data_IF_035695702878
#
_entry.id   IF_035695702878
#
_cell.length_a   1.000
_cell.length_b   1.000
_cell.length_c   1.000
_cell.angle_alpha   90.00
_cell.angle_beta   90.00
_cell.angle_gamma   90.00
#
_symmetry.space_group_name_H-M   'P 1'
#
loop_
_entity.id
_entity.type
_entity.pdbx_description
1 polymer ?
#
# COMPACT_ATOMS: atom_id res chain seq x y z
N UNK A 1 -37.09 -38.62 -10.20
CA UNK A 1 -36.72 -37.08 -10.63
C UNK A 1 -36.97 -36.45 -8.93
N UNK A 2 -35.81 -35.87 -8.61
CA UNK A 2 -35.86 -35.53 -7.16
C UNK A 2 -34.93 -34.32 -7.48
N UNK A 3 -35.89 -32.55 -7.65
CA UNK A 3 -34.94 -31.44 -7.42
C UNK A 3 -35.66 -30.77 -6.60
N UNK A 4 -35.10 -30.85 -5.34
CA UNK A 4 -35.19 -29.69 -4.00
C UNK A 4 -35.41 -28.36 -4.41
N UNK A 5 -36.88 -27.70 -3.21
CA UNK A 5 -36.77 -26.82 -2.85
C UNK A 5 -35.73 -25.81 -2.59
N UNK A 6 -35.43 -24.43 -3.46
CA UNK A 6 -34.89 -23.58 -2.67
C UNK A 6 -35.48 -22.73 -2.25
N UNK A 7 -35.38 -22.46 -0.69
CA UNK A 7 -35.72 -21.16 0.37
C UNK A 7 -34.87 -19.91 -0.12
N UNK A 8 -35.37 -18.84 -0.39
CA UNK A 8 -35.11 -17.49 -0.06
C UNK A 8 -34.89 -17.01 0.98
N UNK A 9 -34.04 -16.28 1.55
CA UNK A 9 -33.72 -15.86 2.83
C UNK A 9 -33.86 -14.40 2.25
N UNK A 10 -34.83 -13.10 2.54
CA UNK A 10 -34.37 -11.62 2.61
C UNK A 10 -34.08 -11.48 4.00
N UNK A 11 -32.52 -10.43 4.02
CA UNK A 11 -32.35 -9.95 5.47
C UNK A 11 -32.69 -8.08 4.93
N UNK A 12 -34.12 -7.55 5.44
CA UNK A 12 -33.98 -6.43 5.91
C UNK A 12 -33.26 -5.69 6.84
N UNK A 13 -31.80 -4.51 6.61
CA UNK A 13 -31.28 -4.34 7.83
C UNK A 13 -31.63 -2.69 7.68
N UNK A 14 -32.52 -2.18 7.68
CA UNK A 14 -33.29 -0.94 8.48
C UNK A 14 -32.16 -0.36 9.94
N UNK A 15 -31.35 0.49 9.73
CA UNK A 15 -30.15 0.82 10.85
C UNK A 15 -30.31 2.71 10.39
N UNK A 16 -31.25 3.13 11.47
CA UNK A 16 -31.78 4.41 12.23
C UNK A 16 -30.60 4.63 13.68
N UNK A 17 -30.12 5.77 13.52
CA UNK A 17 -29.54 6.33 14.26
C UNK A 17 -29.87 7.80 14.71
N UNK A 18 -30.30 8.31 16.17
CA UNK A 18 -30.78 9.68 16.32
C UNK A 18 -29.51 10.27 16.98
N UNK A 19 -29.25 11.62 16.32
CA UNK A 19 -29.06 12.31 17.55
C UNK A 19 -28.70 12.75 18.62
N UNK A 20 -28.04 13.87 19.25
CA UNK A 20 -27.95 14.16 20.37
C UNK A 20 -26.11 14.46 20.56
N UNK A 21 -25.79 15.68 20.82
CA UNK A 21 -25.70 16.77 21.63
C UNK A 21 -24.83 16.81 22.98
N UNK A 22 -24.18 18.23 23.02
CA UNK A 22 -23.33 18.49 24.78
C UNK A 22 -22.10 18.06 24.94
N UNK A 23 -21.09 18.69 24.95
CA UNK A 23 -20.93 20.48 25.50
C UNK A 23 -19.76 20.70 25.44
N UNK A 24 -19.48 22.62 25.93
CA UNK A 24 -18.72 23.34 26.19
C UNK A 24 -18.36 23.03 27.15
N UNK A 25 -16.40 23.45 27.09
CA UNK A 25 -15.79 23.05 27.81
C UNK A 25 -14.38 24.19 27.76
N UNK A 26 -14.53 25.47 28.25
CA UNK A 26 -13.58 26.44 27.94
C UNK A 26 -12.19 26.05 28.69
N UNK A 27 -10.37 26.30 28.15
CA UNK A 27 -9.77 26.42 29.08
C UNK A 27 -8.61 27.29 28.39
N UNK A 28 -8.95 27.96 29.06
CA UNK A 28 -7.96 29.21 29.48
C UNK A 28 -6.77 28.65 29.96
N UNK A 29 -5.36 28.61 29.39
CA UNK A 29 -4.36 28.38 30.06
C UNK A 29 -3.31 29.63 29.54
N UNK A 30 -2.49 29.74 30.47
CA UNK A 30 -1.95 31.46 30.36
C UNK A 30 -0.15 30.93 29.71
N UNK A 31 -0.29 31.86 29.45
CA UNK A 31 1.46 32.31 28.58
C UNK A 31 2.44 32.30 29.46
N UNK A 32 3.37 32.12 29.25
CA UNK A 32 4.86 32.08 29.82
C UNK A 32 5.81 31.39 29.10
N UNK A 33 7.03 32.11 28.93
CA UNK A 33 8.71 32.17 28.51
C UNK A 33 8.95 31.04 27.57
N UNK A 34 9.43 32.23 26.35
CA UNK A 34 10.20 31.78 25.47
C UNK A 34 11.39 31.13 26.19
N UNK A 35 11.46 29.68 25.27
CA UNK A 35 12.38 29.22 24.71
C UNK A 35 12.62 28.77 23.29
N UNK A 36 13.73 29.71 22.49
CA UNK A 36 14.23 29.26 21.01
C UNK A 36 14.77 28.10 21.36
N UNK A 37 14.27 27.11 21.10
CA UNK A 37 14.71 25.42 20.70
C UNK A 37 14.96 25.88 19.43
N UNK A 38 15.97 26.03 19.05
CA UNK A 38 16.40 25.41 17.46
C UNK A 38 16.31 24.45 17.44
N UNK A 39 15.06 24.02 17.01
CA UNK A 39 14.79 22.86 16.19
C UNK A 39 15.37 22.30 14.92
N UNK A 40 16.73 21.65 14.93
CA UNK A 40 17.52 20.84 13.81
C UNK A 40 16.45 20.97 12.69
N UNK A 41 16.43 20.74 11.71
CA UNK A 41 15.42 20.58 10.81
C UNK A 41 15.21 18.96 10.57
N UNK A 42 14.37 18.68 11.15
CA UNK A 42 13.93 17.45 11.12
C UNK A 42 14.35 16.61 10.00
N UNK A 43 15.23 15.66 9.27
CA UNK A 43 15.98 15.24 8.13
C UNK A 43 13.87 14.59 7.60
N UNK A 44 13.46 15.26 6.96
CA UNK A 44 12.03 14.79 6.22
C UNK A 44 12.39 13.42 5.59
N UNK A 45 11.27 12.39 6.33
CA UNK A 45 11.61 11.38 5.98
C UNK A 45 10.81 11.67 4.40
N UNK A 46 11.56 11.52 3.44
CA UNK A 46 11.01 11.37 2.58
C UNK A 46 10.43 10.22 2.57
N UNK A 47 9.01 10.08 2.39
CA UNK A 47 7.75 9.53 2.00
C UNK A 47 7.97 8.20 0.86
N UNK A 48 8.20 7.00 1.56
CA UNK A 48 9.41 6.25 0.09
C UNK A 48 8.35 5.83 -1.18
N UNK A 49 7.22 6.53 -1.36
CA UNK A 49 6.32 6.80 -2.82
C UNK A 49 6.89 8.36 -3.12
N UNK A 50 7.52 9.11 -2.74
CA UNK A 50 8.13 10.34 -3.64
C UNK A 50 9.57 9.97 -3.66
N UNK A 51 10.38 9.34 -2.79
CA UNK A 51 11.75 8.17 -3.60
C UNK A 51 11.35 7.58 -4.77
N UNK A 52 10.51 7.29 -4.69
CA UNK A 52 9.72 6.28 -6.07
C UNK A 52 9.70 7.20 -7.08
N UNK A 53 9.12 8.12 -7.01
CA UNK A 53 8.58 9.48 -8.15
C UNK A 53 9.59 9.98 -8.71
N UNK A 54 10.84 10.55 -7.72
CA UNK A 54 12.20 11.21 -8.13
C UNK A 54 12.67 10.14 -8.85
N UNK A 55 12.92 8.92 -8.49
CA UNK A 55 13.61 7.81 -9.49
C UNK A 55 13.19 7.19 -10.64
N UNK A 56 11.89 7.19 -10.43
CA UNK A 56 10.79 7.13 -12.31
C UNK A 56 11.17 8.57 -12.86
N UNK A 57 10.82 9.35 -12.27
CA UNK A 57 11.11 10.47 -13.41
C UNK A 57 12.58 10.91 -13.39
N UNK A 58 13.34 10.24 -13.10
CA UNK A 58 15.42 10.01 -13.27
C UNK A 58 15.07 9.41 -14.60
N UNK A 59 14.65 8.29 -14.45
CA UNK A 59 14.80 6.93 -15.44
C UNK A 59 13.89 7.47 -16.65
N UNK A 60 12.55 7.95 -16.80
CA UNK A 60 11.98 8.33 -17.99
C UNK A 60 13.16 9.70 -18.60
N UNK A 61 13.27 10.51 -17.69
CA UNK A 61 14.09 11.46 -18.72
C UNK A 61 15.11 10.86 -19.38
N UNK A 62 16.35 9.70 -18.57
CA UNK A 62 17.29 9.52 -19.33
C UNK A 62 16.58 8.72 -20.32
N UNK A 63 15.36 7.77 -20.31
CA UNK A 63 15.02 7.05 -21.65
C UNK A 63 14.44 7.90 -22.70
N UNK A 64 14.00 8.85 -22.54
CA UNK A 64 13.88 10.27 -23.38
C UNK A 64 14.74 10.59 -24.26
N UNK A 65 16.20 11.51 -23.09
CA UNK A 65 16.83 11.68 -23.73
C UNK A 65 17.88 10.57 -24.81
N UNK A 66 17.74 9.20 -24.27
CA UNK A 66 18.30 8.19 -25.34
C UNK A 66 17.56 7.88 -26.56
N UNK A 67 16.09 8.24 -26.57
CA UNK A 67 15.05 7.61 -27.27
C UNK A 67 15.29 8.98 -28.72
N UNK A 68 15.72 10.40 -27.58
CA UNK A 68 15.75 11.29 -28.71
C UNK A 68 16.99 11.55 -29.52
N UNK A 69 18.50 11.00 -28.91
CA UNK A 69 19.78 10.55 -29.71
C UNK A 69 19.06 9.94 -30.70
N UNK A 70 18.72 8.54 -30.33
CA UNK A 70 18.52 7.44 -31.31
C UNK A 70 17.40 7.93 -32.74
N UNK A 71 16.85 9.00 -32.43
CA UNK A 71 16.14 10.08 -33.21
C UNK A 71 16.82 10.62 -33.94
N UNK A 72 18.13 11.66 -33.46
CA UNK A 72 18.56 12.45 -34.45
C UNK A 72 19.56 11.46 -35.13
N UNK A 73 19.97 10.68 -34.23
CA UNK A 73 21.17 9.34 -35.38
C UNK A 73 20.33 8.85 -36.84
N UNK A 74 18.83 8.56 -36.79
CA UNK A 74 18.04 8.45 -37.57
C UNK A 74 17.88 9.76 -38.86
N UNK A 75 17.85 10.38 -38.41
CA UNK A 75 17.78 11.97 -39.35
C UNK A 75 18.80 11.92 -39.57
N UNK A 76 20.33 11.70 -38.99
CA UNK A 76 21.46 12.27 -39.87
C UNK A 76 21.79 11.17 -40.40
N UNK A 77 21.67 9.89 -40.16
CA UNK A 77 21.61 8.77 -41.11
C UNK A 77 20.76 9.26 -42.85
N UNK A 78 19.75 10.07 -42.54
CA UNK A 78 18.83 10.05 -43.81
C UNK A 78 19.12 11.70 -44.33
N UNK A 79 20.02 12.13 -43.87
CA UNK A 79 20.36 13.80 -44.66
C UNK A 79 21.85 13.40 -45.23
N UNK A 80 22.24 12.46 -44.43
CA UNK A 80 23.87 11.89 -45.23
C UNK A 80 23.67 10.82 -46.32
N UNK A 81 22.80 10.20 -46.31
CA UNK A 81 22.65 9.32 -47.43
C UNK A 81 21.55 9.96 -48.37
N UNK A 82 21.24 10.72 -48.20
CA UNK A 82 20.34 12.14 -49.36
C UNK A 82 21.28 12.50 -50.82
N UNK A 83 22.49 12.59 -50.40
CA UNK A 83 23.30 13.08 -51.18
C UNK A 83 24.03 12.15 -52.23
N UNK A 84 23.98 10.92 -51.29
CA UNK A 84 24.53 9.38 -52.19
C UNK A 84 23.58 9.05 -52.45
N UNK A 85 22.23 8.98 -52.60
CA UNK A 85 21.33 8.05 -53.17
C UNK A 85 21.07 9.24 -54.62
N UNK A 86 21.31 10.58 -54.42
CA UNK A 86 21.25 11.85 -55.90
C UNK A 86 22.30 11.35 -56.41
N UNK A 87 23.43 11.08 -56.45
CA UNK A 87 24.59 10.55 -57.46
C UNK A 87 24.70 9.29 -57.43
N UNK A 88 23.69 8.46 -56.68
CA UNK A 88 23.82 6.77 -57.44
C UNK A 88 23.38 6.45 -58.94
N UNK A 89 24.09 6.49 -59.94
CA UNK A 89 23.74 6.45 -61.47
C UNK A 89 23.54 4.93 -61.93
N UNK A 90 23.28 3.99 -61.22
CA UNK A 90 23.12 2.95 -61.34
C UNK A 90 21.69 2.01 -60.74
N UNK A 91 21.24 1.35 -61.36
CA UNK A 91 20.07 0.56 -60.46
C UNK A 91 20.65 -0.32 -59.28
N UNK A 92 21.72 -1.13 -59.18
CA UNK A 92 22.88 -1.87 -58.26
C UNK A 92 23.26 -0.85 -56.95
N UNK A 93 23.54 0.59 -57.27
CA UNK A 93 23.75 1.29 -56.07
C UNK A 93 22.48 1.74 -55.33
N UNK A 94 21.52 2.08 -56.26
CA UNK A 94 20.83 2.48 -55.31
C UNK A 94 20.02 1.60 -54.31
N UNK A 95 19.98 0.09 -55.26
CA UNK A 95 19.58 -1.36 -54.19
C UNK A 95 20.59 -1.04 -52.89
N UNK A 96 21.73 -0.87 -53.35
CA UNK A 96 22.57 -1.17 -52.20
C UNK A 96 22.04 -0.33 -50.83
N UNK A 97 22.30 1.22 -50.82
CA UNK A 97 21.78 2.32 -50.22
C UNK A 97 20.27 2.10 -49.61
N UNK A 98 19.59 1.83 -50.35
CA UNK A 98 18.19 1.33 -49.86
C UNK A 98 18.58 0.31 -48.63
N UNK A 99 18.81 -0.95 -48.90
CA UNK A 99 19.24 -1.94 -48.09
C UNK A 99 20.24 -1.48 -46.60
N UNK A 100 21.03 -0.60 -47.08
CA UNK A 100 21.85 0.03 -45.69
C UNK A 100 20.97 0.69 -45.10
N UNK A 101 20.17 1.53 -45.80
CA UNK A 101 18.73 2.80 -45.08
C UNK A 101 18.00 1.67 -44.36
N UNK A 102 17.23 0.33 -44.62
CA UNK A 102 16.23 -0.59 -44.40
C UNK A 102 17.43 -0.74 -42.97
N UNK A 103 18.59 -1.49 -42.83
CA UNK A 103 18.98 -1.85 -41.83
C UNK A 103 19.95 -1.15 -40.54
N UNK A 104 19.81 -0.20 -40.96
CA UNK A 104 20.19 1.28 -39.77
C UNK A 104 18.84 1.64 -39.38
N UNK A 105 17.65 1.18 -40.31
CA UNK A 105 16.13 1.64 -39.51
C UNK A 105 15.77 0.32 -38.68
N UNK A 106 16.41 -0.53 -38.97
CA UNK A 106 15.83 -2.05 -38.19
C UNK A 106 16.44 -2.18 -37.16
N UNK A 107 18.18 -1.42 -36.90
CA UNK A 107 18.98 -1.32 -36.33
C UNK A 107 18.39 -0.50 -34.53
N UNK A 108 17.95 0.87 -35.38
CA UNK A 108 17.53 2.00 -34.20
C UNK A 108 16.43 1.46 -33.69
N UNK A 109 15.53 0.92 -34.72
CA UNK A 109 13.77 0.09 -34.39
C UNK A 109 14.47 -0.93 -32.89
N UNK A 110 15.49 -1.88 -32.78
CA UNK A 110 15.76 -2.82 -32.05
C UNK A 110 16.35 -2.04 -31.01
N UNK A 111 17.20 -0.97 -31.60
CA UNK A 111 17.94 0.06 -30.30
C UNK A 111 16.68 0.33 -29.37
N UNK A 112 15.43 0.99 -29.92
CA UNK A 112 14.44 1.48 -29.42
C UNK A 112 13.47 0.48 -28.34
N UNK A 113 13.13 -0.42 -29.10
CA UNK A 113 12.77 -2.09 -28.39
C UNK A 113 13.61 -2.41 -27.31
N UNK A 114 14.90 -1.94 -27.02
CA UNK A 114 15.66 -2.43 -25.87
C UNK A 114 15.95 -1.35 -24.88
N UNK A 115 15.78 0.19 -25.64
CA UNK A 115 15.73 1.06 -24.51
C UNK A 115 14.20 1.03 -23.24
N UNK A 116 13.37 0.45 -24.29
CA UNK A 116 12.19 0.56 -23.65
C UNK A 116 11.75 -0.75 -23.10
N UNK A 117 12.41 -1.97 -23.52
CA UNK A 117 12.78 -3.17 -22.42
C UNK A 117 13.27 -2.84 -21.31
N UNK A 118 14.67 -2.27 -21.19
CA UNK A 118 15.26 -1.83 -20.06
C UNK A 118 14.32 -0.95 -19.33
N UNK A 119 13.74 -0.15 -19.91
CA UNK A 119 13.12 0.89 -19.00
C UNK A 119 11.92 0.18 -18.17
N UNK A 120 11.12 -0.87 -18.82
CA UNK A 120 10.05 -1.68 -17.86
C UNK A 120 10.73 -2.22 -17.06
N UNK A 121 11.83 -3.48 -17.15
CA UNK A 121 12.57 -3.94 -16.48
C UNK A 121 13.28 -3.47 -15.10
N UNK A 122 13.51 -1.81 -15.07
CA UNK A 122 13.97 -1.16 -14.14
C UNK A 122 12.91 -0.54 -13.22
N UNK A 123 11.45 0.36 -14.05
CA UNK A 123 10.68 0.17 -13.07
C UNK A 123 9.52 -0.90 -12.36
N UNK A 124 10.09 -2.17 -12.72
CA UNK A 124 9.24 -3.60 -12.40
C UNK A 124 10.51 -3.96 -10.84
N UNK A 125 11.65 -3.85 -10.94
CA UNK A 125 12.56 -3.75 -10.42
C UNK A 125 12.54 -2.66 -8.82
N UNK A 126 11.92 -1.63 -9.58
CA UNK A 126 12.34 -0.52 -8.49
C UNK A 126 10.90 -0.81 -7.66
N UNK A 127 9.52 -0.75 -8.51
CA UNK A 127 8.32 -1.30 -7.72
C UNK A 127 8.60 -2.41 -6.75
N UNK A 128 9.08 -3.40 -7.23
CA UNK A 128 8.96 -4.89 -6.34
C UNK A 128 10.04 -4.28 -5.05
N UNK A 129 10.86 -3.67 -5.25
CA UNK A 129 11.88 -3.32 -4.17
C UNK A 129 11.04 -2.23 -3.08
N UNK A 130 10.26 -1.13 -3.65
CA UNK A 130 9.53 -0.25 -3.14
C UNK A 130 8.61 -1.09 -2.41
N UNK A 131 7.52 -1.27 -3.28
CA UNK A 131 6.43 -2.05 -2.81
C UNK A 131 6.48 -3.54 -1.72
N UNK A 132 7.68 -3.57 -1.93
CA UNK A 132 8.25 -5.01 -1.19
C UNK A 132 8.47 -5.04 0.41
N UNK A 133 9.06 -3.52 0.46
CA UNK A 133 9.35 -3.10 1.77
C UNK A 133 8.35 -2.82 2.06
N UNK A 134 7.16 -2.07 1.60
CA UNK A 134 5.61 -2.06 2.18
C UNK A 134 4.91 -2.77 2.67
N UNK A 135 4.95 -3.87 2.16
CA UNK A 135 4.32 -5.13 2.26
C UNK A 135 4.94 -5.92 3.32
N UNK A 136 6.32 -6.10 3.40
CA UNK A 136 6.74 -6.65 4.52
C UNK A 136 6.33 -5.90 6.32
N UNK A 137 6.45 -4.61 6.00
CA UNK A 137 5.89 -3.80 7.16
C UNK A 137 4.82 -3.97 7.66
N UNK A 138 3.66 -4.08 6.29
CA UNK A 138 2.33 -4.08 6.61
C UNK A 138 2.08 -5.84 7.25
N UNK A 139 3.09 -6.98 6.58
CA UNK A 139 2.84 -8.52 6.82
C UNK A 139 3.21 -8.29 8.78
N UNK A 140 4.70 -7.72 9.06
CA UNK A 140 4.87 -7.60 10.42
C UNK A 140 4.25 -7.19 10.92
N UNK A 141 3.43 -5.74 11.05
CA UNK A 141 2.38 -5.30 11.45
C UNK A 141 1.12 -6.74 11.78
N UNK A 142 0.87 -6.68 11.16
CA UNK A 142 -0.18 -7.83 10.87
C UNK A 142 -0.02 -9.26 11.60
N UNK A 143 1.67 -9.70 11.69
CA UNK A 143 1.74 -10.58 12.62
C UNK A 143 1.80 -10.33 14.45
N UNK A 144 2.30 -8.83 14.29
CA UNK A 144 2.47 -8.34 15.75
C UNK A 144 0.66 -8.38 16.24
N UNK A 145 -0.30 -7.77 15.11
CA UNK A 145 -1.92 -7.95 15.73
C UNK A 145 -2.11 -9.40 16.05
N UNK A 146 -2.02 -10.40 15.41
CA UNK A 146 -2.40 -11.45 15.98
C UNK A 146 -1.75 -11.96 17.27
N UNK A 147 -0.50 -11.76 17.58
CA UNK A 147 0.31 -12.24 18.70
C UNK A 147 -0.79 -11.33 20.28
N UNK A 148 -1.03 -9.92 19.60
CA UNK A 148 -1.67 -9.05 20.89
C UNK A 148 -3.01 -9.56 20.81
N UNK A 149 -4.12 -10.22 20.12
CA UNK A 149 -5.37 -10.81 20.13
C UNK A 149 -5.10 -12.20 20.46
N UNK A 150 -4.25 -12.77 20.36
CA UNK A 150 -3.98 -14.15 21.27
C UNK A 150 -3.86 -13.75 22.84
N UNK A 151 -3.03 -12.58 23.13
CA UNK A 151 -2.84 -11.94 24.34
C UNK A 151 -4.00 -11.29 25.14
N UNK A 152 -4.67 -10.82 24.77
CA UNK A 152 -6.00 -10.41 24.90
C UNK A 152 -6.92 -11.36 25.11
N UNK A 153 -6.91 -12.55 24.05
CA UNK A 153 -7.88 -14.01 24.53
C UNK A 153 -7.20 -14.41 26.04
N UNK A 154 -6.43 -14.47 26.19
CA UNK A 154 -5.41 -15.27 26.85
C UNK A 154 -6.09 -14.54 28.71
N UNK A 155 -6.11 -13.18 28.56
CA UNK A 155 -6.27 -12.21 29.15
C UNK A 155 -7.41 -12.46 29.62
N UNK A 156 -8.37 -12.38 29.19
CA UNK A 156 -10.15 -12.69 29.30
C UNK A 156 -10.27 -13.86 29.71
N UNK A 157 -9.47 -14.91 29.10
CA UNK A 157 -9.65 -16.23 29.79
C UNK A 157 -9.58 -16.45 31.34
N UNK A 158 -8.41 -15.39 31.93
CA UNK A 158 -8.21 -14.98 33.32
C UNK A 158 -8.87 -14.41 34.54
N UNK A 159 -9.74 -13.41 33.28
CA UNK A 159 -10.46 -12.78 34.10
C UNK A 159 -11.50 -13.49 34.34
N UNK A 160 -12.31 -14.25 33.38
CA UNK A 160 -13.57 -15.23 33.24
C UNK A 160 -13.34 -16.41 34.48
N UNK A 161 -12.22 -16.77 34.45
CA UNK A 161 -11.75 -17.67 35.76
C UNK A 161 -12.41 -16.97 36.89
N UNK A 162 -12.06 -15.73 37.09
CA UNK A 162 -12.19 -14.71 38.05
C UNK A 162 -13.40 -14.32 38.30
N UNK A 163 -14.73 -14.44 37.74
CA UNK A 163 -15.77 -14.47 37.76
C UNK A 163 -16.20 -12.58 37.47
N UNK A 164 -15.54 -12.54 36.68
CA UNK A 164 -15.13 -11.24 36.02
C UNK A 164 -16.48 -11.03 34.16
N UNK A 165 -17.82 -10.12 34.54
CA UNK A 165 -18.14 -10.14 33.23
C UNK A 165 -17.19 -9.89 31.95
N UNK A 166 -17.17 -10.96 31.51
CA UNK A 166 -16.36 -10.23 29.73
C UNK A 166 -16.98 -10.18 28.82
N UNK A 167 -18.11 -10.36 28.51
CA UNK A 167 -18.98 -10.29 27.18
C UNK A 167 -18.77 -9.01 26.12
N UNK A 168 -18.42 -8.37 26.73
CA UNK A 168 -18.11 -6.54 26.33
C UNK A 168 -16.60 -6.84 25.34
N UNK A 169 -15.75 -7.14 25.88
CA UNK A 169 -14.28 -7.13 25.81
C UNK A 169 -14.30 -8.28 24.72
N UNK A 170 -15.08 -9.49 24.79
CA UNK A 170 -15.46 -10.96 23.77
C UNK A 170 -15.67 -10.78 22.44
N UNK A 171 -16.73 -9.50 22.51
CA UNK A 171 -17.53 -8.75 21.30
C UNK A 171 -16.28 -8.20 20.65
N UNK A 172 -15.93 -6.99 21.16
CA UNK A 172 -14.54 -6.09 20.49
C UNK A 172 -13.72 -7.26 19.80
N UNK A 173 -13.07 -8.32 20.73
CA UNK A 173 -11.79 -8.94 20.49
C UNK A 173 -12.54 -10.05 18.78
N UNK A 174 -13.56 -10.52 18.70
CA UNK A 174 -14.01 -10.71 17.58
C UNK A 174 -14.19 -10.15 16.49
N UNK A 175 -14.46 -8.96 16.34
CA UNK A 175 -14.72 -7.39 15.62
C UNK A 175 -13.49 -7.24 15.04
N UNK A 176 -12.21 -7.13 15.74
CA UNK A 176 -10.91 -6.86 15.79
C UNK A 176 -10.17 -7.99 14.95
N UNK A 177 -10.66 -9.28 15.18
CA UNK A 177 -9.80 -10.59 14.66
C UNK A 177 -10.41 -10.68 13.22
N UNK A 178 -12.03 -10.29 12.70
CA UNK A 178 -12.40 -9.81 11.33
C UNK A 178 -11.49 -9.03 10.98
N UNK A 179 -11.71 -8.15 11.47
CA UNK A 179 -10.67 -6.83 10.57
C UNK A 179 -9.29 -7.34 10.16
N UNK A 180 -8.85 -8.03 11.52
CA UNK A 180 -7.22 -8.42 11.27
C UNK A 180 -7.04 -9.23 9.91
N UNK A 181 -7.96 -10.22 9.73
CA UNK A 181 -8.38 -11.14 8.60
C UNK A 181 -8.60 -10.25 7.51
N UNK A 182 -9.90 -9.13 7.38
CA UNK A 182 -9.60 -8.46 6.12
C UNK A 182 -8.37 -7.89 5.25
N UNK A 183 -7.23 -6.99 6.83
CA UNK A 183 -6.23 -6.48 6.41
C UNK A 183 -4.59 -7.41 5.68
N UNK A 184 -5.25 -8.91 6.56
CA UNK A 184 -4.28 -10.11 5.61
C UNK A 184 -4.73 -10.28 4.64
N UNK A 185 -6.07 -10.22 4.40
CA UNK A 185 -6.34 -10.72 2.93
C UNK A 185 -6.30 -9.14 1.63
N UNK A 186 -6.30 -7.96 2.08
CA UNK A 186 -6.28 -7.03 1.21
C UNK A 186 -4.34 -6.78 1.06
N UNK A 187 -3.27 -7.23 2.14
CA UNK A 187 -2.38 -7.31 1.70
C UNK A 187 -1.82 -8.44 0.67
N UNK A 188 -2.76 -9.40 0.85
CA UNK A 188 -2.32 -10.93 0.16
C UNK A 188 -2.57 -10.23 -1.28
N UNK A 189 -3.68 -9.96 -1.81
CA UNK A 189 -4.21 -9.59 -2.65
C UNK A 189 -3.73 -8.45 -3.52
N UNK A 190 -3.07 -7.19 -2.77
CA UNK A 190 -1.42 -6.75 -3.17
C UNK A 190 -0.29 -7.25 -3.94
N UNK A 191 0.16 -8.45 -2.77
CA UNK A 191 1.38 -8.94 -3.22
C UNK A 191 1.32 -9.69 -5.17
N UNK A 192 -0.33 -10.40 -4.51
CA UNK A 192 -0.62 -11.26 -6.00
C UNK A 192 -1.27 -10.17 -6.97
N UNK A 193 -1.22 -8.62 -6.62
CA UNK A 193 -1.87 -8.23 -8.15
C UNK A 193 -0.10 -7.74 -8.33
N UNK A 194 1.08 -7.51 -7.57
CA UNK A 194 2.33 -7.00 -7.87
C UNK A 194 3.28 -8.44 -8.61
N UNK A 195 2.81 -9.57 -8.33
CA UNK A 195 3.86 -10.52 -9.38
C UNK A 195 2.77 -11.05 -10.14
N UNK A 196 1.64 -10.50 -10.67
CA UNK A 196 1.00 -10.47 -11.93
C UNK A 196 1.18 -9.78 -12.93
N UNK A 197 1.99 -8.36 -12.66
CA UNK A 197 2.12 -7.34 -13.30
C UNK A 197 3.48 -7.55 -14.54
N UNK A 198 3.52 -8.95 -14.30
CA UNK A 198 4.99 -9.60 -15.54
C UNK A 198 4.62 -9.17 -16.89
N UNK A 199 3.04 -9.21 -17.27
CA UNK A 199 2.51 -9.61 -18.55
C UNK A 199 2.30 -8.62 -19.50
N UNK A 200 1.44 -7.81 -19.36
CA UNK A 200 0.03 -8.15 -21.00
C UNK A 200 -0.42 -6.40 -20.12
N UNK A 201 -0.51 -5.49 -19.12
CA UNK A 201 -1.34 -4.65 -19.37
C UNK A 201 -0.59 -3.31 -19.59
N UNK A 202 -1.86 -2.24 -20.04
CA UNK A 202 -1.61 -0.79 -20.15
C UNK A 202 -0.59 0.15 -18.43
N UNK A 203 0.49 0.23 -18.67
CA UNK A 203 1.18 0.47 -17.79
C UNK A 203 0.17 2.37 -16.58
N UNK A 204 -0.58 2.79 -17.24
CA UNK A 204 -1.34 3.69 -16.76
C UNK A 204 -2.35 2.66 -15.62
N UNK A 205 -3.11 1.74 -16.40
CA UNK A 205 -3.90 0.93 -15.26
C UNK A 205 -3.77 0.29 -14.40
N UNK A 206 -2.35 -0.28 -14.86
CA UNK A 206 -1.12 -1.24 -13.45
C UNK A 206 -1.31 -0.24 -12.72
N UNK A 207 -0.89 1.19 -12.55
CA UNK A 207 -0.33 2.13 -12.00
C UNK A 207 -1.23 2.52 -10.94
N UNK A 208 -2.82 2.91 -11.35
CA UNK A 208 -4.03 3.02 -10.73
C UNK A 208 -4.75 1.78 -9.93
N UNK A 209 -4.70 0.96 -10.16
CA UNK A 209 -4.51 -0.41 -9.55
C UNK A 209 -3.84 -0.57 -8.45
N UNK A 210 -2.51 -0.66 -8.72
CA UNK A 210 -1.74 -0.90 -7.58
C UNK A 210 -1.46 0.40 -6.71
N UNK A 211 -2.02 0.95 -7.01
CA UNK A 211 -2.21 2.53 -5.65
C UNK A 211 -3.29 2.30 -5.45
N UNK A 212 -4.73 1.92 -5.43
CA UNK A 212 -5.67 1.28 -5.20
C UNK A 212 -5.55 0.54 -4.14
N UNK A 213 -4.96 -0.48 -4.60
CA UNK A 213 -4.63 -1.84 -3.82
C UNK A 213 -3.61 -1.12 -2.49
N UNK A 214 -2.37 -0.70 -2.93
CA UNK A 214 -1.97 0.14 -1.30
C UNK A 214 -2.69 0.88 -0.60
N UNK A 215 -3.24 1.50 -0.92
CA UNK A 215 -3.96 2.44 0.11
C UNK A 215 -5.20 1.47 0.93
N UNK A 216 -6.14 0.55 0.02
CA UNK A 216 -7.03 -0.27 0.47
C UNK A 216 -6.07 -1.45 1.23
N UNK A 217 -4.81 -1.50 1.35
CA UNK A 217 -4.25 -2.17 2.26
C UNK A 217 -3.85 -1.85 3.34
N UNK A 218 -3.88 -0.42 3.21
CA UNK A 218 -3.10 0.46 4.52
C UNK A 218 -4.12 1.11 5.51
N UNK A 219 -4.88 1.26 4.76
CA UNK A 219 -6.59 1.47 5.24
C UNK A 219 -6.91 0.42 6.47
N UNK A 220 -7.01 -0.88 5.61
CA UNK A 220 -7.74 -1.96 6.42
C UNK A 220 -6.66 -2.28 7.46
N UNK A 221 -5.42 -2.33 7.54
CA UNK A 221 -4.67 -2.47 8.41
C UNK A 221 -4.87 -1.34 9.58
N UNK A 222 -4.39 -0.18 9.26
CA UNK A 222 -4.88 0.91 10.09
C UNK A 222 -6.44 0.52 11.01
N UNK A 223 -7.42 -0.06 10.38
CA UNK A 223 -8.50 0.02 10.91
C UNK A 223 -8.36 -1.61 11.77
N UNK A 224 -7.68 -2.50 11.76
CA UNK A 224 -7.29 -3.52 12.61
C UNK A 224 -6.90 -2.80 13.52
N UNK A 225 -5.73 -2.14 13.58
CA UNK A 225 -4.97 -1.52 14.19
C UNK A 225 -5.99 -0.44 15.69
N UNK A 226 -7.13 0.16 14.85
CA UNK A 226 -7.39 1.32 15.53
C UNK A 226 -8.74 0.28 16.55
N UNK A 227 -9.15 -0.97 16.35
CA UNK A 227 -10.01 -1.80 17.02
C UNK A 227 -9.16 -2.51 18.08
N UNK A 228 -8.22 -2.98 17.83
CA UNK A 228 -6.85 -3.67 18.93
C UNK A 228 -6.58 -2.39 20.60
N UNK A 229 -6.80 -1.57 19.48
CA UNK A 229 -6.28 0.30 20.57
C UNK A 229 -7.77 -0.13 21.25
N UNK A 230 -8.52 -0.14 20.80
CA UNK A 230 -10.42 0.11 21.97
C UNK A 230 -10.28 -1.18 22.56
N UNK A 231 -10.27 -2.40 22.31
CA UNK A 231 -10.45 -3.70 22.76
C UNK A 231 -9.22 -3.40 23.67
N UNK A 232 -7.99 -3.34 23.75
CA UNK A 232 -7.10 -3.34 24.82
C UNK A 232 -7.46 -1.99 25.47
N UNK A 233 -8.09 -0.87 25.55
CA UNK A 233 -8.74 -0.36 26.38
C UNK A 233 -9.97 -0.80 26.98
N UNK A 234 -10.53 -0.81 26.48
CA UNK A 234 -12.02 -1.92 27.39
C UNK A 234 -11.31 -2.99 27.95
N UNK A 235 -10.45 -3.87 27.68
CA UNK A 235 -9.49 -4.42 28.59
C UNK A 235 -9.02 -3.94 29.50
N UNK A 236 -8.38 -3.00 29.74
CA UNK A 236 -7.83 -2.48 30.47
C UNK A 236 -8.33 -1.90 31.74
N UNK A 237 -10.17 -1.37 31.19
CA UNK A 237 -11.21 -0.79 32.22
C UNK A 237 -11.61 -2.10 32.73
N UNK A 238 -11.76 -2.99 32.04
CA UNK A 238 -12.27 -4.16 33.21
C UNK A 238 -10.83 -4.82 34.10
N UNK A 239 -10.08 -4.86 33.64
CA UNK A 239 -9.31 -5.25 34.84
C UNK A 239 -8.83 -4.26 36.11
N UNK A 240 -9.07 -2.82 35.93
CA UNK A 240 -8.99 -1.91 36.86
C UNK A 240 -10.47 -1.89 37.96
N UNK A 241 -11.54 -1.63 37.22
CA UNK A 241 -12.79 -2.51 37.99
C UNK A 241 -12.62 -3.16 38.60
N UNK A 242 -11.97 -4.88 37.93
CA UNK A 242 -12.08 -6.08 38.69
C UNK A 242 -11.40 -6.02 39.83
N UNK A 243 -9.78 -5.11 39.85
CA UNK A 243 -9.12 -5.02 41.31
C UNK A 243 -9.83 -4.34 42.38
N UNK A 244 -10.33 -2.74 42.14
CA UNK A 244 -11.12 -2.28 42.55
C UNK A 244 -12.30 -2.74 44.32
N UNK A 245 -13.05 -3.44 43.01
CA UNK A 245 -13.90 -4.74 43.94
C UNK A 245 -13.42 -5.81 44.63
N UNK A 246 -12.52 -6.24 44.70
CA UNK A 246 -11.74 -7.54 45.69
C UNK A 246 -11.34 -6.42 46.67
N UNK A 247 -10.31 -5.25 46.24
CA UNK A 247 -9.67 -4.65 47.61
C UNK A 247 -10.85 -3.75 48.84
N UNK A 248 -12.25 -4.00 47.99
CA UNK A 248 -13.01 -3.53 49.10
C UNK A 248 -13.75 -4.48 50.24
N UNK A 249 -13.83 -5.92 49.37
CA UNK A 249 -14.35 -6.94 49.71
C UNK A 249 -13.47 -7.74 51.30
N UNK A 250 -11.80 -7.29 50.88
CA UNK A 250 -10.89 -7.66 51.72
C UNK A 250 -10.60 -6.98 53.16
N UNK A 251 -11.48 -5.76 53.51
CA UNK A 251 -11.58 -4.90 54.23
C UNK A 251 -12.55 -5.72 55.32
N UNK A 252 -13.73 -5.90 54.69
CA UNK A 252 -14.65 -6.35 55.97
C UNK A 252 -14.50 -7.65 56.77
N UNK A 253 -13.69 -8.08 56.06
CA UNK A 253 -13.82 -9.85 56.57
C UNK A 253 -12.64 -9.72 57.95
N UNK A 254 -12.07 -8.31 58.19
CA UNK A 254 -11.14 -8.72 59.35
C UNK A 254 -12.02 -7.91 61.05
N UNK A 255 -12.94 -7.64 61.52
CA UNK A 255 -13.25 -7.53 62.28
C UNK A 255 -13.61 -8.82 63.10
#
# INVERSE_FOLDING_TARGET
>A
MQYILRTASAFVVTLAFPLILVGTGSFVQAQEADAEVIVEPSARTIAPLQLIKEKRLELQKKARLELEASKETLQNVRTEMRPDFKSASSSTERRTLIDEMRDKREGAREEQKGIRANLKERLQSLMRTHLGASIARLNAALRHFDKFAERIDSRIKKLKERGADTTSVEALLSDTVVLITSAKADVQSLTSLIDSIADTGDPQTVKSEIRASVIKATESTKAAHRALRNTTRELIALVKATVQTNSETDVDNGN
#
